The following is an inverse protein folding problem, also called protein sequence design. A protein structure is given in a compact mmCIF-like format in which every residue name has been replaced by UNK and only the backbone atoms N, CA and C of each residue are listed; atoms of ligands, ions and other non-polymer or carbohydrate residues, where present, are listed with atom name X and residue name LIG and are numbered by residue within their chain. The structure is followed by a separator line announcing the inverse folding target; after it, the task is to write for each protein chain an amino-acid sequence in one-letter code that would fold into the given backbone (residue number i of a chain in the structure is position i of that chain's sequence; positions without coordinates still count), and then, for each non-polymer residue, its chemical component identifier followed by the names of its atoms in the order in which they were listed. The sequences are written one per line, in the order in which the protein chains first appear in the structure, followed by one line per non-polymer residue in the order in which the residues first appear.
data_IF_893679391975
#
_entry.id   IF_893679391975
#
_cell.length_a   1.000
_cell.length_b   1.000
_cell.length_c   1.000
_cell.angle_alpha   90.00
_cell.angle_beta   90.00
_cell.angle_gamma   90.00
#
_symmetry.space_group_name_H-M   'P 1'
#
loop_
_entity.id
_entity.type
_entity.pdbx_description
1 polymer ?
#
# COMPACT_ATOMS: atom_id res chain seq x y z
N UNK A 1 -18.70 -8.91 -0.87
CA UNK A 1 -18.37 -7.41 -1.24
C UNK A 1 -17.24 -7.00 -1.21
N UNK A 2 -17.05 -6.67 -2.00
CA UNK A 2 -15.41 -5.89 -1.59
C UNK A 2 -15.97 -3.89 -1.81
N UNK A 3 -15.16 -3.38 -0.93
CA UNK A 3 -15.41 -2.10 -0.58
C UNK A 3 -14.36 -1.25 -1.19
N UNK A 4 -14.18 -0.02 -1.06
CA UNK A 4 -12.88 0.92 -1.03
C UNK A 4 -12.96 1.97 0.08
N UNK A 5 -11.53 1.73 0.68
CA UNK A 5 -11.97 2.78 2.48
C UNK A 5 -10.31 3.04 1.80
N UNK A 6 -10.62 4.62 2.61
CA UNK A 6 -9.22 4.86 2.90
C UNK A 6 -8.33 4.31 3.63
N UNK A 7 -6.86 4.24 3.54
CA UNK A 7 -5.92 3.50 4.70
C UNK A 7 -5.91 3.86 5.86
N UNK A 8 -6.18 2.88 6.68
CA UNK A 8 -6.37 3.31 8.22
C UNK A 8 -5.20 2.18 9.20
N UNK A 9 -4.80 2.58 10.30
CA UNK A 9 -3.62 1.65 10.95
C UNK A 9 -4.23 0.46 11.02
N UNK A 10 -5.60 -0.14 11.42
CA UNK A 10 -6.09 -1.37 10.77
C UNK A 10 -5.52 -1.82 9.80
N UNK A 11 -5.52 -1.39 8.56
CA UNK A 11 -5.21 -1.63 7.67
C UNK A 11 -3.98 -2.62 6.99
N UNK A 12 -3.04 -1.58 7.75
CA UNK A 12 -1.57 -1.71 7.60
C UNK A 12 -1.08 -3.05 7.50
N UNK A 13 -1.05 -4.11 8.34
CA UNK A 13 -0.94 -5.46 8.26
C UNK A 13 -1.14 -6.17 6.70
N UNK A 14 -2.53 -5.94 6.45
CA UNK A 14 -2.52 -6.58 5.11
C UNK A 14 -2.11 -5.36 3.79
N UNK A 15 -2.22 -4.19 4.02
CA UNK A 15 -1.64 -3.02 3.00
C UNK A 15 0.15 -3.90 2.45
N UNK A 16 0.88 -3.50 3.97
CA UNK A 16 2.18 -4.30 4.07
C UNK A 16 1.81 -5.85 3.34
N UNK A 17 1.51 -6.24 3.28
CA UNK A 17 1.46 -7.99 2.67
C UNK A 17 1.37 -7.75 1.43
N UNK A 18 0.33 -7.01 0.88
CA UNK A 18 0.16 -7.29 -0.13
C UNK A 18 1.61 -6.41 -0.76
N UNK A 19 1.75 -5.42 -0.64
CA UNK A 19 2.90 -4.32 -0.99
C UNK A 19 4.27 -4.86 -1.62
N UNK A 20 4.58 -5.75 -0.23
CA UNK A 20 6.00 -6.59 -0.44
C UNK A 20 5.98 -7.55 -1.23
N UNK A 21 4.63 -8.47 -1.35
CA UNK A 21 5.05 -9.34 -2.50
C UNK A 21 4.95 -9.19 -4.16
N UNK A 22 4.77 -7.89 -4.25
CA UNK A 22 4.71 -6.77 -5.39
C UNK A 22 6.53 -6.44 -5.58
N UNK A 23 6.76 -6.30 -4.36
CA UNK A 23 8.02 -5.44 -4.31
C UNK A 23 9.15 -6.70 -4.07
N UNK A 24 8.58 -8.29 -3.63
CA UNK A 24 9.71 -9.11 -3.53
C UNK A 24 9.61 -9.97 -5.44
N UNK A 25 8.16 -10.09 -5.89
CA UNK A 25 8.36 -10.63 -7.41
C UNK A 25 9.09 -9.41 -8.42
N UNK A 26 9.52 -8.16 -7.92
CA UNK A 26 10.28 -7.17 -8.62
C UNK A 26 9.34 -6.59 -9.45
N UNK A 27 7.73 -6.85 -9.57
CA UNK A 27 6.84 -5.78 -10.75
C UNK A 27 7.00 -4.43 -9.51
N UNK A 28 7.07 -4.03 -8.64
CA UNK A 28 7.14 -2.62 -8.26
C UNK A 28 8.28 -1.89 -8.38
N UNK A 29 8.15 -1.11 -9.17
CA UNK A 29 9.90 0.11 -9.15
C UNK A 29 9.22 1.81 -8.67
N UNK A 30 9.87 1.88 -7.68
CA UNK A 30 11.58 1.81 -7.73
C UNK A 30 11.66 1.11 -6.41
N UNK A 31 10.93 0.18 -5.46
CA UNK A 31 11.45 -0.16 -4.32
C UNK A 31 11.70 -1.47 -4.07
N UNK A 32 12.80 -2.11 -3.48
CA UNK A 32 13.74 -2.68 -3.47
C UNK A 32 13.52 -3.60 -2.09
N UNK A 33 13.60 -2.81 -0.96
CA UNK A 33 13.15 -3.16 0.46
C UNK A 33 11.89 -3.18 1.01
N UNK A 34 11.40 -4.46 1.55
CA UNK A 34 10.00 -4.35 1.91
C UNK A 34 9.51 -4.09 2.96
N UNK A 35 8.86 -3.43 3.36
CA UNK A 35 7.81 -2.93 4.33
C UNK A 35 7.96 -3.35 5.47
N UNK A 36 8.44 -2.63 6.56
CA UNK A 36 7.41 -3.56 7.92
C UNK A 36 6.46 -2.56 8.29
N UNK A 37 6.23 -2.29 9.56
CA UNK A 37 4.82 -1.48 10.42
C UNK A 37 5.26 -0.42 9.99
N UNK A 38 6.87 0.36 10.64
CA UNK A 38 6.94 1.17 10.83
C UNK A 38 7.24 2.10 9.21
N UNK A 39 7.75 1.68 8.48
CA UNK A 39 8.24 2.07 7.09
C UNK A 39 6.85 1.93 6.11
N UNK A 40 6.14 1.17 6.61
CA UNK A 40 4.76 0.97 6.22
C UNK A 40 3.72 2.17 5.92
N UNK A 41 3.77 2.59 7.70
CA UNK A 41 2.53 3.61 7.87
C UNK A 41 3.35 4.62 7.29
N UNK A 42 4.60 4.80 7.74
CA UNK A 42 5.50 6.47 6.68
C UNK A 42 5.10 6.23 5.48
N UNK A 43 5.41 5.30 4.57
CA UNK A 43 4.99 5.27 3.14
C UNK A 43 3.81 5.57 2.71
N UNK A 44 2.42 4.58 3.44
CA UNK A 44 1.05 4.70 2.87
C UNK A 44 0.75 6.38 3.04
N UNK A 45 1.23 6.89 4.23
CA UNK A 45 0.82 7.91 4.77
C UNK A 45 1.70 9.16 4.21
N UNK A 46 2.59 8.84 3.09
CA UNK A 46 3.45 10.04 2.74
C UNK A 46 2.67 10.40 1.33
N UNK A 47 1.85 9.39 0.90
CA UNK A 47 0.71 9.28 -0.23
C UNK A 47 0.07 10.54 -0.42
N UNK A 48 -0.74 10.82 -1.25
CA UNK A 48 -1.43 11.77 -1.36
C UNK A 48 -3.30 11.24 -1.06
N UNK A 49 -2.93 10.01 -1.13
CA UNK A 49 -4.07 8.89 -1.22
C UNK A 49 -3.92 7.45 -1.04
N UNK A 50 -3.88 6.97 0.08
CA UNK A 50 -4.15 5.36 -0.32
C UNK A 50 -5.80 4.23 0.08
N UNK A 51 -6.00 4.22 -1.13
CA UNK A 51 -7.34 3.41 -1.12
C UNK A 51 -6.87 1.90 -0.92
N UNK A 52 -7.72 1.14 0.01
CA UNK A 52 -7.82 -0.25 0.60
C UNK A 52 -8.78 -0.63 0.26
N UNK A 53 -9.04 -1.80 -0.73
CA UNK A 53 -10.02 -2.65 -1.01
C UNK A 53 -10.25 -3.63 0.19
N UNK A 54 -11.34 -3.61 0.63
CA UNK A 54 -11.86 -4.46 2.08
C UNK A 54 -12.79 -5.56 1.29
N UNK A 55 -12.70 -6.76 1.71
CA UNK A 55 -14.01 -7.71 2.21
C UNK A 55 -14.56 -7.22 3.27
N UNK A 56 -16.06 -6.99 2.97
CA UNK A 56 -16.70 -6.24 3.77
C UNK A 56 -17.37 -7.23 5.11
N UNK A 57 -16.79 -8.53 4.78
CA UNK A 57 -17.73 -9.66 5.49
C UNK A 57 -16.51 -9.86 6.27
N UNK A 58 -15.45 -10.36 5.92
CA UNK A 58 -14.25 -10.87 6.59
C UNK A 58 -13.25 -9.85 6.96
N UNK A 59 -13.74 -8.37 6.54
CA UNK A 59 -12.18 -7.59 6.99
C UNK A 59 -11.02 -7.46 5.98
N UNK A 60 -10.91 -8.90 5.56
CA UNK A 60 -9.33 -8.80 4.83
C UNK A 60 -9.44 -8.00 3.52
N UNK A 61 -8.31 -7.00 3.73
CA UNK A 61 -7.70 -6.37 3.15
C UNK A 61 -7.10 -6.96 1.83
N UNK A 62 -8.24 -6.40 0.29
CA UNK A 62 -7.71 -7.73 -0.57
C UNK A 62 -7.00 -7.42 -1.97
N UNK A 63 -6.58 -5.80 -1.61
CA UNK A 63 -5.55 -5.00 -2.85
C UNK A 63 -5.27 -3.69 -2.32
N UNK A 64 -4.80 -2.52 -2.86
CA UNK A 64 -4.71 -1.35 -2.59
C UNK A 64 -4.26 -0.70 -3.80
N UNK A 65 -4.67 1.01 -3.82
CA UNK A 65 -3.81 1.60 -4.61
C UNK A 65 -3.09 3.01 -3.77
N UNK A 66 -2.28 3.77 -4.39
CA UNK A 66 -1.84 4.54 -4.02
C UNK A 66 -1.81 5.93 -5.25
N UNK A 67 -2.25 7.20 -4.60
CA UNK A 67 -1.91 7.81 -5.56
C UNK A 67 -0.89 9.10 -5.15
N UNK A 68 -0.14 9.22 -5.82
CA UNK A 68 1.28 10.18 -5.63
C UNK A 68 1.36 11.07 -6.83
N UNK A 69 2.32 12.10 -6.37
CA UNK A 69 2.86 13.08 -7.62
C UNK A 69 3.71 11.76 -8.16
N UNK A 70 3.64 12.47 -9.65
CA UNK A 70 4.22 11.14 -10.38
C UNK A 70 5.57 12.10 -10.55
N UNK A 71 6.07 12.96 -10.36
CA UNK A 71 7.89 13.29 -10.24
C UNK A 71 8.50 13.05 -8.86
N UNK A 72 7.69 12.04 -7.50
CA UNK A 72 8.55 11.56 -6.83
C UNK A 72 9.22 10.26 -7.58
N UNK A 73 10.74 10.67 -7.46
CA UNK A 73 11.04 9.39 -7.47
C UNK A 73 11.70 9.48 -9.55
N UNK A 74 11.71 10.48 -10.24
CA UNK A 74 12.09 10.74 -11.68
C UNK A 74 12.34 11.76 -11.91
N UNK A 75 12.60 12.65 -10.93
CA UNK A 75 13.93 13.87 -10.65
C UNK A 75 14.96 13.42 -10.24
N UNK A 76 16.22 12.34 -10.98
CA UNK A 76 17.77 12.16 -10.07
C UNK A 76 18.62 11.91 -11.72
#
# INVERSE_FOLDING_TARGET
MIEIAACQAAHLPGAIAIWNEVVEAGQAFPQLEALDLESGRAFFAAQSFTGIAVDSVSGAVCGLYILHPNNVGRCG
#
